data_IF_834055538123
#
_entry.id   IF_834055538123
#
_cell.length_a   1.000
_cell.length_b   1.000
_cell.length_c   1.000
_cell.angle_alpha   90.00
_cell.angle_beta   90.00
_cell.angle_gamma   90.00
#
_symmetry.space_group_name_H-M   'P 1'
#
loop_
_entity.id
_entity.type
_entity.pdbx_description
1 polymer ?
#
# COMPACT_ATOMS: atom_id res chain seq x y z
N UNK A 1 2.93 -18.74 13.70
CA UNK A 1 3.47 -18.21 13.71
C UNK A 1 3.36 -17.48 14.05
N UNK A 2 3.79 -17.43 14.01
CA UNK A 2 4.41 -16.96 14.47
C UNK A 2 4.13 -15.56 14.95
N UNK A 3 4.20 -15.08 15.24
CA UNK A 3 4.00 -14.36 15.25
C UNK A 3 4.33 -13.31 14.77
N UNK A 4 4.49 -13.24 14.88
CA UNK A 4 4.98 -12.42 13.70
C UNK A 4 3.65 -11.27 13.33
N UNK A 5 2.81 -11.54 13.43
CA UNK A 5 1.37 -10.91 13.58
C UNK A 5 1.25 -9.18 14.38
N UNK A 6 2.21 -9.51 15.25
CA UNK A 6 2.13 -8.53 15.93
C UNK A 6 3.24 -7.45 15.28
N UNK A 7 3.71 -7.85 14.55
CA UNK A 7 4.96 -7.20 13.87
C UNK A 7 4.54 -6.76 12.77
N UNK A 8 3.46 -7.08 12.40
CA UNK A 8 2.82 -6.67 10.75
C UNK A 8 2.45 -4.98 11.15
N UNK A 9 2.61 -4.16 9.59
CA UNK A 9 2.34 -3.00 9.96
C UNK A 9 0.91 -3.19 9.48
N UNK A 10 0.09 -1.78 10.07
CA UNK A 10 -1.46 -1.85 9.52
C UNK A 10 -1.33 -0.67 8.91
N UNK A 11 -1.71 -0.15 7.38
CA UNK A 11 -1.87 0.89 6.83
C UNK A 11 -3.59 0.79 6.88
N UNK A 12 -3.78 2.34 7.65
CA UNK A 12 -4.99 2.91 7.81
C UNK A 12 -5.59 3.77 6.64
N UNK A 13 -6.94 3.60 6.12
CA UNK A 13 -6.83 4.42 4.99
C UNK A 13 -8.53 4.96 5.80
N UNK A 14 -8.17 6.12 5.38
CA UNK A 14 -9.57 7.16 6.36
C UNK A 14 -10.15 7.60 5.46
N UNK A 15 -12.06 7.70 5.61
CA UNK A 15 -12.72 8.48 4.89
C UNK A 15 -13.45 9.50 5.44
N UNK A 16 -12.63 10.62 5.10
CA UNK A 16 -13.22 11.84 5.30
C UNK A 16 -13.67 13.01 4.81
N UNK A 17 -14.46 13.64 5.10
CA UNK A 17 -14.96 15.31 4.09
C UNK A 17 -13.44 15.93 3.92
N UNK A 18 -13.83 16.66 3.10
CA UNK A 18 -12.27 17.32 2.32
C UNK A 18 -12.43 18.66 3.53
N UNK A 19 -13.58 18.97 4.70
CA UNK A 19 -13.23 20.01 5.89
C UNK A 19 -12.49 19.48 6.32
N UNK A 20 -12.37 17.96 6.99
CA UNK A 20 -11.61 17.58 7.99
C UNK A 20 -10.23 17.24 7.37
N UNK A 21 -10.16 16.77 6.45
CA UNK A 21 -8.60 16.59 5.86
C UNK A 21 -8.26 18.17 6.22
N UNK A 22 -8.42 19.24 5.68
CA UNK A 22 -8.24 20.56 5.90
C UNK A 22 -7.93 20.85 7.18
N UNK A 23 -8.76 20.28 8.12
CA UNK A 23 -8.70 20.84 9.53
C UNK A 23 -7.35 20.12 9.55
N UNK A 24 -7.43 18.88 9.72
CA UNK A 24 -6.13 18.31 10.02
C UNK A 24 -4.28 18.48 9.14
N UNK A 25 -4.84 18.89 8.00
CA UNK A 25 -3.41 19.56 7.84
C UNK A 25 -3.28 20.66 8.36
N UNK A 26 -4.33 21.90 8.73
CA UNK A 26 -3.57 22.90 9.75
C UNK A 26 -3.20 22.77 10.75
N UNK A 27 -3.44 21.69 11.49
CA UNK A 27 -3.33 21.67 13.04
C UNK A 27 -1.64 21.30 12.64
N UNK A 28 -1.65 20.18 11.82
CA UNK A 28 0.27 19.68 11.80
C UNK A 28 0.69 21.07 11.52
N UNK A 29 -0.21 21.75 10.66
CA UNK A 29 0.94 22.69 10.12
C UNK A 29 1.41 24.15 10.98
N UNK A 30 0.26 24.00 12.05
CA UNK A 30 0.06 24.62 13.56
C UNK A 30 1.57 24.29 14.03
N UNK A 31 1.22 22.54 14.53
CA UNK A 31 2.30 21.98 15.31
C UNK A 31 3.64 22.04 14.96
N UNK A 32 3.81 22.28 13.72
CA UNK A 32 5.36 22.72 12.63
C UNK A 32 5.94 23.82 13.21
N UNK A 33 4.93 24.96 12.60
CA UNK A 33 5.43 26.34 13.07
C UNK A 33 5.81 26.27 14.83
N UNK A 34 5.04 25.85 15.52
CA UNK A 34 5.11 26.15 16.87
C UNK A 34 6.69 25.42 17.30
N UNK A 35 7.72 24.82 16.28
CA UNK A 35 8.55 23.63 16.79
C UNK A 35 8.26 22.70 17.58
N UNK A 36 6.79 21.87 17.73
CA UNK A 36 6.72 20.88 18.23
C UNK A 36 6.74 19.92 17.15
N UNK A 37 7.28 18.44 18.01
CA UNK A 37 7.67 17.38 17.28
C UNK A 37 6.34 16.77 16.18
N UNK A 38 6.45 16.65 15.14
CA UNK A 38 5.37 16.02 14.22
C UNK A 38 5.10 14.94 14.12
N UNK A 39 4.39 14.21 14.17
CA UNK A 39 4.44 12.32 13.79
C UNK A 39 4.07 12.42 12.98
N UNK A 40 4.91 11.41 12.00
CA UNK A 40 4.53 11.26 11.19
C UNK A 40 3.35 9.99 10.80
N UNK A 41 2.38 10.27 10.46
CA UNK A 41 0.98 9.47 9.86
C UNK A 41 1.15 8.74 8.92
N UNK A 42 0.88 7.55 9.28
CA UNK A 42 1.08 5.81 8.03
C UNK A 42 -0.26 5.90 7.74
N UNK A 43 -0.93 6.79 6.72
CA UNK A 43 -2.18 6.81 6.17
C UNK A 43 -2.59 7.10 4.88
N UNK A 44 -3.48 6.74 4.33
CA UNK A 44 -4.21 7.54 2.70
C UNK A 44 -5.42 8.03 3.36
N UNK A 45 -6.04 9.16 2.77
CA UNK A 45 -6.82 9.91 3.12
C UNK A 45 -7.70 9.64 1.16
N UNK A 46 -9.05 9.41 1.74
CA UNK A 46 -9.81 9.40 0.47
C UNK A 46 -11.50 10.73 0.63
N UNK A 47 -11.40 11.27 0.11
CA UNK A 47 -12.81 11.87 0.61
C UNK A 47 -14.28 11.40 0.72
N UNK A 48 -14.54 9.95 -0.53
CA UNK A 48 -15.65 9.03 -0.56
C UNK A 48 -15.03 7.96 -0.34
N UNK A 49 -15.70 6.98 -0.36
CA UNK A 49 -16.01 5.46 0.28
C UNK A 49 -15.42 4.75 -1.50
N UNK A 50 -16.24 5.17 -2.69
CA UNK A 50 -16.13 5.24 -3.71
C UNK A 50 -14.26 5.29 -3.95
N UNK A 51 -14.19 6.03 -3.79
CA UNK A 51 -12.25 6.49 -4.75
C UNK A 51 -11.50 5.21 -3.56
N UNK A 52 -11.97 4.76 -2.30
CA UNK A 52 -11.20 3.51 -1.58
C UNK A 52 -11.56 2.41 -2.00
N UNK A 53 -12.70 2.04 -2.64
CA UNK A 53 -13.06 0.75 -3.45
C UNK A 53 -12.39 1.14 -4.64
N UNK A 54 -11.95 1.77 -5.28
CA UNK A 54 -11.37 2.28 -6.89
C UNK A 54 -9.97 2.00 -6.59
N UNK A 55 -9.37 1.93 -5.35
CA UNK A 55 -8.03 1.72 -5.06
C UNK A 55 -8.06 0.36 -4.90
N UNK A 56 -8.78 -0.07 -3.78
CA UNK A 56 -8.98 -1.92 -3.19
C UNK A 56 -9.94 -2.54 -3.99
N UNK A 57 -9.81 -2.98 -5.13
CA UNK A 57 -9.99 -3.86 -6.16
C UNK A 57 -10.04 -5.32 -5.74
N UNK A 58 -10.82 -6.35 -6.34
CA UNK A 58 -10.48 -7.52 -5.60
C UNK A 58 -9.38 -8.11 -6.04
N UNK A 59 -8.56 -7.89 -7.64
CA UNK A 59 -7.70 -7.50 -8.20
C UNK A 59 -6.38 -7.47 -7.38
N UNK A 60 -6.28 -6.37 -6.93
CA UNK A 60 -5.19 -5.32 -6.17
C UNK A 60 -5.32 -6.00 -5.12
N UNK A 61 -6.13 -6.64 -4.17
CA UNK A 61 -6.38 -7.07 -2.82
C UNK A 61 -5.65 -8.66 -3.01
N UNK A 62 -6.15 -9.28 -4.04
CA UNK A 62 -5.51 -11.07 -4.46
C UNK A 62 -4.23 -10.51 -4.45
N UNK A 63 -3.81 -9.00 -5.33
CA UNK A 63 -2.45 -9.06 -5.25
C UNK A 63 -1.17 -8.65 -4.47
N UNK A 64 -1.97 -7.95 -3.45
CA UNK A 64 -1.31 -8.33 -2.11
C UNK A 64 -1.09 -9.04 -1.79
N UNK A 65 -2.17 -10.16 -1.32
CA UNK A 65 -1.93 -11.05 -0.46
C UNK A 65 -1.11 -12.39 -1.01
N UNK A 66 -0.93 -12.17 -2.39
CA UNK A 66 0.19 -13.49 -3.18
C UNK A 66 1.61 -12.71 -3.20
N UNK A 67 1.52 -11.70 -3.27
CA UNK A 67 3.05 -10.90 -2.48
C UNK A 67 3.82 -11.73 -1.20
N UNK A 68 2.42 -11.13 0.05
CA UNK A 68 2.48 -11.33 1.11
C UNK A 68 3.07 -12.82 1.47
N UNK A 69 2.31 -13.79 1.50
CA UNK A 69 2.24 -14.97 1.48
C UNK A 69 2.81 -16.00 0.14
N UNK A 70 3.19 -15.60 -0.83
CA UNK A 70 3.86 -16.43 -2.02
C UNK A 70 5.48 -16.04 -2.11
N UNK A 71 5.30 -14.63 -1.73
CA UNK A 71 6.86 -14.06 -1.73
C UNK A 71 7.79 -13.89 -3.30
N UNK A 72 6.90 -13.66 -4.06
CA UNK A 72 7.70 -13.93 -5.45
C UNK A 72 9.10 -13.32 -5.70
N UNK A 73 9.42 -13.99 -6.54
CA UNK A 73 11.17 -13.11 -6.92
C UNK A 73 11.35 -12.05 -7.79
N UNK A 74 10.40 -12.29 -8.79
CA UNK A 74 10.04 -11.09 -9.91
C UNK A 74 8.48 -10.88 -10.13
N UNK A 75 8.11 -9.62 -10.99
CA UNK A 75 6.68 -9.62 -10.92
C UNK A 75 6.18 -10.30 -11.84
N UNK A 76 7.17 -11.18 -12.97
CA UNK A 76 6.59 -11.86 -13.70
C UNK A 76 6.76 -13.46 -13.01
N UNK A 77 6.89 -13.52 -12.05
CA UNK A 77 6.69 -15.09 -11.29
C UNK A 77 5.61 -14.83 -10.31
N UNK A 78 5.07 -13.48 -10.29
CA UNK A 78 3.82 -12.81 -9.35
C UNK A 78 2.67 -13.10 -10.58
N UNK A 79 2.68 -12.59 -11.49
CA UNK A 79 1.66 -12.48 -13.02
C UNK A 79 1.46 -14.19 -13.44
N UNK A 80 2.58 -14.76 -13.33
CA UNK A 80 2.60 -16.32 -13.76
C UNK A 80 1.52 -16.89 -12.14
N UNK A 81 2.03 -16.68 -11.36
CA UNK A 81 1.45 -17.32 -10.26
C UNK A 81 -0.28 -17.13 -9.96
N UNK A 82 -0.64 -15.78 -10.31
CA UNK A 82 -2.00 -15.24 -10.36
C UNK A 82 -2.64 -15.65 -12.04
N UNK A 83 -2.19 -15.98 -12.76
CA UNK A 83 -2.67 -16.52 -14.17
C UNK A 83 -3.15 -15.48 -15.22
N UNK A 84 -2.44 -14.19 -14.53
CA UNK A 84 -2.86 -12.49 -14.82
C UNK A 84 -1.65 -12.27 -15.77
N UNK A 85 -2.67 -11.69 -17.00
CA UNK A 85 -1.23 -10.57 -18.11
C UNK A 85 -0.52 -9.84 -17.01
N UNK A 86 1.22 -9.96 -17.84
CA UNK A 86 1.89 -9.17 -16.94
C UNK A 86 1.53 -7.35 -17.17
N UNK A 87 1.49 -7.36 -18.12
CA UNK A 87 0.92 -5.66 -18.32
C UNK A 87 0.50 -5.22 -17.15
N UNK A 88 -1.08 -6.24 -16.87
CA UNK A 88 -2.28 -5.75 -15.85
C UNK A 88 -1.51 -5.53 -14.73
N UNK A 89 -0.86 -6.88 -14.35
CA UNK A 89 -0.10 -6.66 -12.80
C UNK A 89 0.60 -5.58 -13.04
N UNK A 90 1.53 -5.55 -13.57
CA UNK A 90 2.75 -4.22 -13.94
C UNK A 90 1.93 -2.64 -13.31
N UNK A 91 0.39 -2.58 -13.69
CA UNK A 91 -0.40 -1.46 -14.14
C UNK A 91 -0.71 -1.31 -12.51
N UNK A 92 -1.26 -2.34 -11.89
CA UNK A 92 -1.92 -2.73 -10.73
C UNK A 92 -0.67 -2.36 -9.45
N UNK A 93 0.61 -2.89 -9.61
CA UNK A 93 1.57 -2.78 -9.24
C UNK A 93 1.79 -0.90 -8.95
N UNK A 94 2.05 -0.90 -10.48
CA UNK A 94 2.29 0.79 -10.16
C UNK A 94 1.15 1.61 -9.52
N UNK A 95 0.02 1.61 -9.45
CA UNK A 95 -0.81 2.05 -8.48
C UNK A 95 -0.81 1.70 -7.30
N UNK A 96 -0.66 0.52 -6.83
CA UNK A 96 -0.41 0.29 -5.41
C UNK A 96 0.86 1.09 -4.77
N UNK A 97 2.36 0.85 -5.39
CA UNK A 97 3.23 1.73 -5.13
C UNK A 97 3.21 2.98 -5.02
N UNK A 98 2.46 3.80 -5.62
CA UNK A 98 1.64 5.33 -5.68
C UNK A 98 1.47 5.56 -4.20
N UNK A 99 0.52 4.26 -4.03
CA UNK A 99 -0.50 4.63 -2.42
C UNK A 99 0.34 4.27 -1.08
N UNK A 100 1.38 3.50 -1.61
CA UNK A 100 2.61 3.10 -0.45
C UNK A 100 2.27 1.75 0.06
N UNK A 101 1.75 1.03 -0.73
CA UNK A 101 1.31 -0.24 -0.40
C UNK A 101 2.63 -1.02 -0.84
N UNK A 102 2.71 -0.52 -1.72
CA UNK A 102 4.13 -1.86 -2.36
C UNK A 102 5.18 -0.76 -2.06
N UNK A 103 6.50 -1.82 -2.36
CA UNK A 103 7.59 -1.37 -2.46
C UNK A 103 8.42 -2.27 -3.85
N UNK A 104 8.86 -1.80 -4.72
CA UNK A 104 9.84 -2.29 -5.79
C UNK A 104 11.35 -2.49 -5.14
N UNK A 105 11.83 -3.54 -5.59
CA UNK A 105 13.12 -3.40 -4.71
C UNK A 105 13.45 -4.67 -5.97
N UNK A 106 15.30 -4.58 -6.06
CA UNK A 106 15.66 -5.64 -6.73
C UNK A 106 16.22 -6.80 -6.24
N UNK A 107 16.07 -7.70 -7.03
CA UNK A 107 16.46 -9.08 -6.95
C UNK A 107 17.29 -9.55 -8.21
N UNK A 108 17.98 -10.77 -7.78
CA UNK A 108 18.71 -11.40 -8.75
C UNK A 108 17.16 -12.74 -9.86
N UNK A 109 17.59 -12.12 -10.95
CA UNK A 109 16.69 -13.29 -11.69
C UNK A 109 17.56 -14.13 -12.31
N UNK A 110 17.50 -15.64 -12.99
CA UNK A 110 18.28 -16.18 -14.00
C UNK A 110 19.20 -15.57 -14.43
N UNK A 111 20.67 -16.03 -14.04
CA UNK A 111 21.77 -15.63 -14.45
C UNK A 111 22.37 -14.21 -13.55
N UNK A 112 22.74 -13.27 -14.13
CA UNK A 112 23.46 -11.75 -14.06
C UNK A 112 22.03 -10.70 -14.35
N UNK A 113 21.13 -11.13 -14.75
CA UNK A 113 19.90 -10.27 -15.04
C UNK A 113 19.08 -9.54 -13.44
N UNK A 114 19.46 -8.58 -13.99
CA UNK A 114 18.02 -7.75 -12.43
C UNK A 114 16.90 -7.80 -12.96
N UNK A 115 15.78 -7.91 -11.67
CA UNK A 115 14.85 -8.25 -11.79
C UNK A 115 13.84 -7.37 -10.49
N UNK A 116 12.78 -6.89 -10.95
CA UNK A 116 12.46 -6.33 -9.87
C UNK A 116 11.65 -6.98 -8.69
N UNK A 117 11.18 -6.56 -7.85
CA UNK A 117 10.70 -7.73 -6.85
C UNK A 117 9.66 -6.93 -5.88
N UNK A 118 8.28 -7.29 -6.05
CA UNK A 118 7.54 -6.25 -5.54
C UNK A 118 7.35 -6.79 -3.79
N UNK A 119 7.36 -6.24 -2.82
CA UNK A 119 7.03 -6.37 -1.30
C UNK A 119 6.39 -5.54 -1.44
N UNK A 120 5.02 -6.04 0.13
CA UNK A 120 4.13 -5.57 0.43
C UNK A 120 4.93 -5.25 1.78
N UNK A 121 4.12 -3.58 2.05
CA UNK A 121 4.32 -3.04 2.65
C UNK A 121 4.01 -2.92 4.03
N UNK A 122 2.78 -3.57 4.36
CA UNK A 122 1.63 -3.85 5.04
C UNK A 122 0.89 -5.03 5.55
N UNK A 123 0.97 -5.48 6.51
CA UNK A 123 0.37 -7.04 6.42
C UNK A 123 -1.47 -7.10 6.77
N UNK A 124 -1.83 -5.69 7.05
CA UNK A 124 -3.25 -5.26 7.08
C UNK A 124 -3.49 -4.14 6.80
N UNK A 125 -4.71 -3.94 6.47
CA UNK A 125 -5.35 -2.52 5.74
C UNK A 125 -6.51 -2.33 6.53
N UNK A 126 -6.71 -1.24 7.50
CA UNK A 126 -7.53 -1.00 8.40
C UNK A 126 -8.42 0.41 7.85
N UNK A 127 -10.01 0.01 7.35
CA UNK A 127 -10.69 0.92 7.27
C UNK A 127 -11.25 2.36 8.02
N UNK A 128 -11.16 3.29 8.16
CA UNK A 128 -11.98 4.22 8.92
C UNK A 128 -13.37 4.78 8.47
N UNK A 129 -14.05 5.03 8.77
CA UNK A 129 -15.27 6.10 7.87
C UNK A 129 -15.70 7.36 8.57
N UNK A 130 -15.72 7.91 8.97
CA UNK A 130 -16.16 8.99 9.67
C UNK A 130 -17.88 9.22 9.14
N UNK A 131 -18.31 9.75 10.93
CA UNK A 131 -19.69 9.78 9.76
C UNK A 131 -20.69 11.01 10.99
#
# INVERSE_FOLDING_TARGET
MPYIYGMAKTLTIQIKSVGEALEGFRETFKAYEAGRRVSRREGVYFTSIEAARNLLTRNRLALLRAIRTQRPGSIYELAKALKRDLKNVQEDLRILEKYGLVRMTEGRGTGKRRVKVPEALFGEIALKIAI
#
